data_IF_680646974916
#
_entry.id   IF_680646974916
#
_cell.length_a   1.000
_cell.length_b   1.000
_cell.length_c   1.000
_cell.angle_alpha   90.00
_cell.angle_beta   90.00
_cell.angle_gamma   90.00
#
_symmetry.space_group_name_H-M   'P 1'
#
loop_
_entity.id
_entity.type
_entity.pdbx_description
1 polymer ?
#
# COMPACT_ATOMS: atom_id res chain seq x y z
N UNK A 1 -21.02 -14.14 -26.89
CA UNK A 1 -20.23 -14.80 -25.91
C UNK A 1 -19.32 -14.51 -26.79
N UNK A 2 -18.42 -13.69 -25.84
CA UNK A 2 -17.14 -12.94 -25.91
C UNK A 2 -15.56 -13.83 -25.32
N UNK A 3 -14.59 -13.90 -26.49
CA UNK A 3 -13.99 -14.72 -25.89
C UNK A 3 -13.12 -14.65 -24.77
N UNK A 4 -12.91 -15.82 -24.17
CA UNK A 4 -11.99 -15.47 -22.97
C UNK A 4 -10.67 -14.81 -23.27
N UNK A 5 -9.87 -13.86 -22.46
CA UNK A 5 -8.79 -12.99 -23.09
C UNK A 5 -7.66 -14.77 -22.78
N UNK A 6 -7.05 -14.81 -23.79
CA UNK A 6 -6.12 -16.14 -23.86
C UNK A 6 -5.20 -15.43 -22.81
N UNK A 7 -5.10 -16.26 -21.72
CA UNK A 7 -4.43 -16.31 -20.21
C UNK A 7 -4.90 -16.16 -19.02
N UNK A 8 -6.10 -16.29 -18.93
CA UNK A 8 -6.99 -16.37 -17.57
C UNK A 8 -6.72 -17.28 -16.77
N UNK A 9 -6.55 -18.67 -17.71
CA UNK A 9 -6.94 -19.71 -16.86
C UNK A 9 -5.03 -19.96 -16.62
N UNK A 10 -3.89 -19.49 -17.11
CA UNK A 10 -2.32 -19.63 -16.52
C UNK A 10 -2.06 -18.34 -15.64
N UNK A 11 -3.44 -17.19 -15.64
CA UNK A 11 -2.83 -16.32 -14.53
C UNK A 11 -3.75 -17.04 -13.25
N UNK A 12 -4.91 -17.27 -13.20
CA UNK A 12 -5.72 -18.62 -12.39
C UNK A 12 -4.42 -19.58 -11.44
N UNK A 13 -3.65 -20.17 -12.33
CA UNK A 13 -3.22 -21.49 -12.15
C UNK A 13 -1.35 -20.70 -10.93
N UNK A 14 -1.13 -20.00 -11.93
CA UNK A 14 0.07 -18.93 -11.35
C UNK A 14 -0.66 -18.03 -9.99
N UNK A 15 -1.83 -17.41 -9.96
CA UNK A 15 -2.67 -16.94 -8.74
C UNK A 15 -2.55 -18.40 -7.91
N UNK A 16 -2.90 -19.74 -7.82
CA UNK A 16 -3.30 -20.46 -6.86
C UNK A 16 -1.40 -20.77 -6.08
N UNK A 17 -0.46 -20.75 -7.44
CA UNK A 17 0.62 -21.61 -7.07
C UNK A 17 1.05 -20.61 -6.15
N UNK A 18 1.54 -19.05 -6.16
CA UNK A 18 1.99 -18.15 -5.45
C UNK A 18 1.16 -18.26 -3.99
N UNK A 19 -0.46 -18.48 -4.17
CA UNK A 19 -0.84 -18.67 -2.48
C UNK A 19 -0.87 -19.34 -2.05
N UNK A 20 -0.60 -20.71 -2.68
CA UNK A 20 0.37 -21.86 -1.50
C UNK A 20 1.61 -22.10 -1.51
N UNK A 21 2.24 -20.99 -1.71
CA UNK A 21 3.56 -21.23 -1.75
C UNK A 21 4.64 -22.05 -2.39
N UNK A 22 4.33 -22.17 -3.68
CA UNK A 22 4.86 -23.12 -4.61
C UNK A 22 5.37 -22.08 -5.93
N UNK A 23 5.46 -20.97 -5.63
CA UNK A 23 5.92 -20.00 -7.16
C UNK A 23 7.01 -20.54 -7.54
N UNK A 24 6.83 -19.76 -8.63
CA UNK A 24 8.33 -20.56 -10.33
C UNK A 24 8.64 -19.20 -10.18
N UNK A 25 10.73 -19.78 -10.08
CA UNK A 25 11.02 -18.54 -10.44
C UNK A 25 10.95 -17.32 -11.48
N UNK A 26 10.22 -17.98 -12.38
CA UNK A 26 9.59 -16.55 -13.54
C UNK A 26 8.30 -15.73 -13.04
N UNK A 27 7.28 -16.26 -12.09
CA UNK A 27 6.16 -15.77 -11.09
C UNK A 27 6.85 -14.82 -10.35
N UNK A 28 8.11 -15.20 -9.83
CA UNK A 28 8.75 -14.61 -8.46
C UNK A 28 9.60 -13.38 -8.99
N UNK A 29 10.11 -13.50 -10.47
CA UNK A 29 10.53 -12.11 -10.58
C UNK A 29 9.61 -11.26 -11.95
N UNK A 30 8.33 -11.33 -12.33
CA UNK A 30 7.19 -10.96 -12.82
C UNK A 30 6.92 -9.94 -11.45
N UNK A 31 6.55 -10.60 -10.09
CA UNK A 31 6.18 -10.39 -9.06
C UNK A 31 7.17 -9.13 -8.57
N UNK A 32 8.43 -9.66 -8.48
CA UNK A 32 9.63 -8.26 -8.32
C UNK A 32 9.63 -7.10 -8.87
N UNK A 33 9.40 -7.69 -10.51
CA UNK A 33 9.65 -6.43 -11.57
C UNK A 33 8.19 -5.23 -11.25
N UNK A 34 7.11 -6.01 -10.56
CA UNK A 34 5.77 -5.35 -10.95
C UNK A 34 5.73 -4.53 -9.07
N UNK A 35 6.28 -4.73 -8.39
CA UNK A 35 6.53 -4.62 -7.28
C UNK A 35 7.63 -3.36 -6.94
N UNK A 36 8.60 -3.16 -7.94
CA UNK A 36 9.81 -2.62 -8.24
C UNK A 36 8.91 -1.27 -8.74
N UNK A 37 8.22 -1.88 -9.93
CA UNK A 37 7.45 -0.24 -10.91
C UNK A 37 6.42 0.24 -9.92
N UNK A 38 5.72 -0.32 -9.19
CA UNK A 38 5.02 0.34 -8.00
C UNK A 38 5.36 1.35 -7.23
N UNK A 39 6.46 0.67 -6.87
CA UNK A 39 7.07 1.57 -5.71
C UNK A 39 7.73 2.57 -6.08
N UNK A 40 8.95 2.51 -7.63
CA UNK A 40 9.01 3.62 -8.22
C UNK A 40 8.18 4.99 -8.31
N UNK A 41 7.06 4.31 -9.02
CA UNK A 41 5.28 5.12 -8.95
C UNK A 41 5.23 6.06 -8.14
N UNK A 42 5.33 5.51 -6.61
CA UNK A 42 4.50 5.83 -5.47
C UNK A 42 5.76 6.93 -5.20
N UNK A 43 7.17 6.79 -5.10
CA UNK A 43 8.24 7.09 -4.77
C UNK A 43 7.99 9.22 -5.84
N UNK A 44 8.02 8.86 -7.25
CA UNK A 44 7.77 9.57 -8.36
C UNK A 44 6.36 10.63 -7.46
N UNK A 45 5.39 9.78 -7.12
CA UNK A 45 4.32 11.17 -6.88
C UNK A 45 4.51 11.51 -5.36
N UNK A 46 4.87 10.54 -4.31
CA UNK A 46 5.50 11.06 -2.93
C UNK A 46 6.50 12.47 -3.07
N UNK A 47 7.46 12.75 -4.36
CA UNK A 47 8.28 13.90 -4.88
C UNK A 47 7.69 14.93 -5.33
N UNK A 48 6.66 14.89 -6.11
CA UNK A 48 6.01 15.33 -6.53
C UNK A 48 5.00 16.93 -5.66
N UNK A 49 4.64 15.75 -4.72
CA UNK A 49 4.09 16.40 -3.60
C UNK A 49 4.32 16.99 -2.75
N UNK A 50 5.70 16.44 -1.86
CA UNK A 50 6.74 17.00 -1.45
C UNK A 50 7.04 18.44 -2.55
N UNK A 51 7.42 18.75 -3.83
CA UNK A 51 7.79 20.52 -4.13
C UNK A 51 6.62 20.94 -4.08
N UNK A 52 5.23 20.72 -3.86
CA UNK A 52 4.49 21.87 -3.82
C UNK A 52 4.19 21.78 -1.84
N UNK A 53 4.17 21.23 -1.47
CA UNK A 53 3.69 21.21 0.04
C UNK A 53 4.66 22.32 0.79
N UNK A 54 3.97 23.33 1.87
CA UNK A 54 4.50 24.61 2.33
C UNK A 54 4.69 23.78 3.41
N UNK A 55 5.93 23.33 4.17
CA UNK A 55 5.50 22.61 5.45
C UNK A 55 5.34 24.02 6.46
N UNK A 56 3.95 23.76 7.05
CA UNK A 56 2.78 24.36 7.90
C UNK A 56 3.19 23.35 9.18
N UNK A 57 3.81 24.35 9.99
CA UNK A 57 4.31 23.55 11.70
C UNK A 57 3.12 23.17 12.18
N UNK A 58 2.60 21.62 12.21
CA UNK A 58 1.43 21.54 12.89
C UNK A 58 1.87 21.68 14.70
N UNK A 59 1.13 23.28 15.27
CA UNK A 59 1.28 23.48 16.08
C UNK A 59 0.57 22.29 17.28
N UNK A 60 1.08 21.71 17.92
CA UNK A 60 0.65 21.07 18.82
C UNK A 60 -0.35 21.63 20.44
N UNK A 61 -2.05 21.70 19.84
CA UNK A 61 -2.47 22.55 20.76
C UNK A 61 -3.08 21.55 21.84
N UNK A 62 -2.06 21.91 23.35
CA UNK A 62 -2.35 21.13 24.85
C UNK A 62 -3.78 21.03 24.45
N UNK A 63 -4.67 19.93 25.35
CA UNK A 63 -5.98 19.71 25.35
C UNK A 63 -6.20 20.78 26.36
N UNK A 64 -7.20 21.73 26.01
CA UNK A 64 -7.24 23.06 27.51
C UNK A 64 -7.61 22.31 28.73
N UNK A 65 -7.97 22.95 29.93
CA UNK A 65 -8.48 22.57 31.61
C UNK A 65 -9.55 21.56 31.64
N UNK A 66 -10.53 21.94 30.27
CA UNK A 66 -11.58 20.11 30.43
C UNK A 66 -10.55 19.14 30.22
N UNK A 67 -9.86 18.51 29.32
CA UNK A 67 -9.54 17.40 29.03
C UNK A 67 -9.26 16.11 30.22
N UNK A 68 -10.03 15.14 30.26
CA UNK A 68 -10.60 14.24 31.24
C UNK A 68 -9.32 13.26 30.24
N UNK A 69 -8.44 12.52 31.13
CA UNK A 69 -8.27 11.35 30.44
C UNK A 69 -9.11 10.09 30.52
N UNK A 70 -9.32 8.73 29.14
CA UNK A 70 -10.37 7.81 29.47
C UNK A 70 -9.65 6.97 31.27
N UNK A 71 -10.91 7.03 31.84
CA UNK A 71 -10.69 6.14 33.34
C UNK A 71 -10.39 7.33 34.28
N UNK A 72 -10.41 8.87 34.08
CA UNK A 72 -10.55 9.64 34.98
C UNK A 72 -11.71 9.81 36.15
N UNK A 73 -12.98 8.98 35.54
CA UNK A 73 -14.08 8.93 36.59
C UNK A 73 -14.07 7.88 37.48
N UNK A 74 -12.96 6.86 37.38
CA UNK A 74 -12.70 5.39 38.83
C UNK A 74 -12.02 6.08 39.86
N UNK A 75 -12.51 7.38 40.08
CA UNK A 75 -11.90 7.74 41.74
C UNK A 75 -12.64 8.77 42.79
#
# INVERSE_FOLDING_TARGET
>A
MSPEPPGTAELALAAVRVTRGMPTAEEVAVLAVLLTARLRMAQDAETAEAEGEVLVPTVWRHPGAGFRMPGAWAS
#
